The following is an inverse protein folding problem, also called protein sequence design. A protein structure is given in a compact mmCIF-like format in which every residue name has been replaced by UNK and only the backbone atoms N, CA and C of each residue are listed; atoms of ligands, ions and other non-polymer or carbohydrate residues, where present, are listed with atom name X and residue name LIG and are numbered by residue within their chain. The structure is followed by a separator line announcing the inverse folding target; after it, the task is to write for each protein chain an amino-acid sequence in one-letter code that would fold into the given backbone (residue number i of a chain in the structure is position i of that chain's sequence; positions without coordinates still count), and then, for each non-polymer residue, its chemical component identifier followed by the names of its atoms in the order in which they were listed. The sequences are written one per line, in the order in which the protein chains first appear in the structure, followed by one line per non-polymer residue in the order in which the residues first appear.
data_IF_057355195242
#
_entry.id   IF_057355195242
#
_cell.length_a   1.000
_cell.length_b   1.000
_cell.length_c   1.000
_cell.angle_alpha   90.00
_cell.angle_beta   90.00
_cell.angle_gamma   90.00
#
_symmetry.space_group_name_H-M   'P 1'
#
loop_
_entity.id
_entity.type
_entity.pdbx_description
1 polymer ?
#
# COMPACT_ATOMS: atom_id res chain seq x y z
N UNK A 1 -13.22 -2.08 -23.55
CA UNK A 1 -13.28 -2.36 -22.02
C UNK A 1 -14.78 -3.75 -22.08
N UNK A 2 -14.36 -4.26 -20.66
CA UNK A 2 -15.33 -5.18 -20.31
C UNK A 2 -15.48 -5.00 -18.70
N UNK A 3 -16.74 -3.99 -18.17
CA UNK A 3 -17.22 -3.69 -17.43
C UNK A 3 -17.38 -4.97 -15.95
N UNK A 4 -18.53 -5.77 -16.35
CA UNK A 4 -18.88 -7.26 -15.96
C UNK A 4 -17.47 -7.76 -15.49
N UNK A 5 -16.96 -8.08 -16.38
CA UNK A 5 -15.33 -8.97 -15.91
C UNK A 5 -14.19 -8.40 -14.31
N UNK A 6 -14.62 -7.24 -15.08
CA UNK A 6 -14.05 -5.70 -13.44
C UNK A 6 -14.66 -5.76 -12.89
N UNK A 7 -15.97 -6.03 -12.77
CA UNK A 7 -17.45 -5.63 -11.04
C UNK A 7 -16.71 -7.47 -10.95
N UNK A 8 -16.86 -8.94 -11.42
CA UNK A 8 -16.61 -9.38 -10.66
C UNK A 8 -15.58 -9.89 -10.28
N UNK A 9 -14.22 -9.42 -10.69
CA UNK A 9 -12.84 -9.56 -10.45
C UNK A 9 -12.98 -8.61 -8.72
N UNK A 10 -13.45 -7.39 -8.85
CA UNK A 10 -13.14 -6.66 -7.71
C UNK A 10 -14.56 -7.31 -6.63
N UNK A 11 -15.60 -8.46 -7.03
CA UNK A 11 -16.23 -8.59 -6.06
C UNK A 11 -15.34 -9.89 -5.19
N UNK A 12 -14.83 -10.05 -6.08
CA UNK A 12 -13.98 -11.68 -5.39
C UNK A 12 -13.03 -10.84 -4.55
N UNK A 13 -11.94 -9.64 -5.53
CA UNK A 13 -10.96 -9.11 -4.64
C UNK A 13 -11.69 -8.81 -3.10
N UNK A 14 -12.88 -7.91 -3.17
CA UNK A 14 -13.59 -7.39 -2.06
C UNK A 14 -13.68 -9.10 -0.69
N UNK A 15 -14.02 -9.96 -1.09
CA UNK A 15 -14.07 -10.89 -0.58
C UNK A 15 -13.11 -11.78 0.25
N UNK A 16 -12.19 -11.46 -0.23
CA UNK A 16 -10.70 -11.78 0.39
C UNK A 16 -10.57 -11.20 1.78
N UNK A 17 -9.77 -12.14 2.65
CA UNK A 17 -9.54 -11.37 3.93
C UNK A 17 -8.08 -10.39 3.71
N UNK A 18 -8.15 -9.38 4.54
CA UNK A 18 -7.25 -8.33 4.55
C UNK A 18 -6.91 -7.95 5.95
N UNK A 19 -7.23 -9.19 7.31
CA UNK A 19 -7.39 -9.49 8.45
C UNK A 19 -6.81 -7.89 9.15
N UNK A 20 -7.91 -6.93 8.81
CA UNK A 20 -7.66 -5.50 9.67
C UNK A 20 -6.36 -4.71 9.01
N UNK A 21 -5.64 -5.24 8.09
CA UNK A 21 -4.60 -4.52 8.18
C UNK A 21 -4.58 -3.28 6.75
N UNK A 22 -3.54 -2.33 7.03
CA UNK A 22 -3.73 -0.96 6.31
C UNK A 22 -2.18 -0.60 6.16
N UNK A 23 -1.74 -0.33 4.79
CA UNK A 23 -0.96 -0.03 4.01
C UNK A 23 -0.96 1.93 5.06
N UNK A 24 0.32 1.71 5.43
CA UNK A 24 -0.02 3.72 6.42
C UNK A 24 1.29 4.59 6.10
N UNK A 25 2.68 3.82 5.06
CA UNK A 25 3.41 4.80 4.90
C UNK A 25 4.41 3.52 4.12
N UNK A 26 5.43 4.73 3.21
CA UNK A 26 7.05 3.87 3.42
C UNK A 26 7.61 3.49 4.63
N UNK A 27 8.75 2.33 4.43
CA UNK A 27 9.00 2.34 5.30
C UNK A 27 10.54 3.39 6.01
N UNK A 28 10.66 3.97 5.01
CA UNK A 28 11.55 4.80 4.98
C UNK A 28 11.33 6.29 5.75
N UNK A 29 9.89 6.11 5.30
CA UNK A 29 9.36 7.40 5.85
C UNK A 29 9.47 7.64 7.83
N UNK A 30 8.73 6.49 8.26
CA UNK A 30 9.01 6.26 9.60
C UNK A 30 10.73 5.79 10.20
N UNK A 31 11.58 7.36 10.56
CA UNK A 31 12.77 6.65 10.56
C UNK A 31 13.17 6.35 11.98
N UNK A 32 14.21 5.97 12.96
CA UNK A 32 14.87 5.75 14.02
C UNK A 32 15.16 6.74 14.40
N UNK A 33 14.95 7.95 15.06
CA UNK A 33 15.36 9.27 15.41
C UNK A 33 14.87 10.35 14.68
N UNK A 34 13.95 10.23 14.02
CA UNK A 34 12.76 10.33 13.40
C UNK A 34 12.24 11.14 13.89
N UNK A 35 10.99 12.34 13.35
CA UNK A 35 9.96 12.82 14.04
C UNK A 35 8.76 11.54 13.90
N UNK A 36 7.67 11.71 14.76
CA UNK A 36 6.82 11.18 14.61
C UNK A 36 6.12 10.63 13.27
N UNK A 37 5.38 9.86 12.64
CA UNK A 37 4.82 9.89 11.15
C UNK A 37 3.11 9.84 11.62
N UNK A 38 2.32 11.00 10.95
CA UNK A 38 0.92 10.60 11.46
C UNK A 38 -0.32 10.34 9.96
N UNK A 39 -0.94 9.61 10.32
CA UNK A 39 -1.79 9.28 8.84
C UNK A 39 -3.49 8.98 9.52
N UNK A 40 -4.08 9.70 8.38
CA UNK A 40 -6.08 8.63 9.17
C UNK A 40 -5.76 8.04 8.19
N UNK A 41 -6.71 6.35 8.86
CA UNK A 41 -7.63 5.66 8.05
C UNK A 41 -9.13 5.43 8.80
N UNK A 42 -9.77 5.36 7.59
CA UNK A 42 -10.97 4.92 8.02
C UNK A 42 -12.04 6.32 8.65
N UNK A 43 -11.26 7.34 8.71
CA UNK A 43 -11.41 8.44 9.82
C UNK A 43 -10.36 8.10 11.52
N UNK A 44 -10.11 7.30 11.45
CA UNK A 44 -9.04 6.96 12.47
C UNK A 44 -7.07 7.50 12.51
N UNK A 45 -7.23 8.39 13.65
CA UNK A 45 -6.27 9.03 13.83
C UNK A 45 -5.17 7.70 14.15
N UNK A 46 -4.04 8.12 13.55
CA UNK A 46 -2.83 6.88 13.57
C UNK A 46 -1.29 7.96 13.83
N UNK A 47 -0.87 7.42 14.90
CA UNK A 47 0.57 7.87 15.20
C UNK A 47 1.59 6.71 14.95
N UNK A 48 2.79 6.78 14.50
CA UNK A 48 3.63 5.93 14.35
C UNK A 48 4.72 6.62 14.43
N UNK A 49 5.64 5.83 15.29
CA UNK A 49 7.36 6.05 15.54
C UNK A 49 7.92 4.84 15.95
N UNK A 50 9.36 5.41 15.77
CA UNK A 50 10.63 4.00 16.10
C UNK A 50 11.32 3.93 17.29
N UNK A 51 11.25 3.58 18.28
CA UNK A 51 12.27 3.56 19.10
C UNK A 51 13.99 3.31 19.19
N UNK A 52 14.38 3.41 20.22
CA UNK A 52 15.72 3.58 20.28
C UNK A 52 16.53 2.25 19.23
N UNK A 53 15.96 1.22 19.84
CA UNK A 53 16.48 -0.09 19.15
C UNK A 53 15.93 0.05 17.67
N UNK A 54 15.23 0.66 16.93
CA UNK A 54 14.56 0.35 16.03
C UNK A 54 12.64 -0.60 15.72
N UNK A 55 12.39 -0.60 17.11
CA UNK A 55 10.85 -1.03 16.65
C UNK A 55 10.05 0.21 16.50
N UNK A 56 9.07 -0.86 15.53
CA UNK A 56 8.19 0.15 14.96
C UNK A 56 6.78 -0.15 16.35
N UNK A 57 6.39 1.23 17.25
CA UNK A 57 5.33 1.65 17.28
C UNK A 57 4.28 2.27 16.82
N UNK A 58 3.15 1.97 16.65
CA UNK A 58 1.54 2.55 16.54
C UNK A 58 0.65 2.50 17.46
N UNK A 59 -0.20 3.83 17.49
CA UNK A 59 -1.24 3.81 18.27
C UNK A 59 -2.66 4.85 17.93
N UNK A 60 -3.28 5.31 18.63
CA UNK A 60 -4.03 6.52 18.92
C UNK A 60 -3.37 7.78 18.11
N UNK A 61 -3.65 8.25 17.16
CA UNK A 61 -3.05 9.72 17.12
C UNK A 61 -3.10 11.01 17.99
N UNK A 62 -4.38 10.86 18.56
CA UNK A 62 -4.50 11.63 20.43
C UNK A 62 -4.12 11.06 21.41
N UNK A 63 -3.46 12.73 22.20
CA UNK A 63 -2.78 12.25 22.97
C UNK A 63 -3.80 11.78 24.16
N UNK A 64 -3.83 10.84 24.91
CA UNK A 64 -4.36 10.48 26.18
C UNK A 64 -5.25 11.72 27.26
N UNK A 65 -4.53 12.36 27.42
CA UNK A 65 -4.22 13.34 28.33
C UNK A 65 -4.88 14.34 28.29
N UNK A 66 -4.75 15.29 26.95
CA UNK A 66 -6.23 16.79 26.82
C UNK A 66 -6.02 16.53 25.56
N UNK A 67 -5.90 15.52 24.27
CA UNK A 67 -6.39 15.72 23.39
C UNK A 67 -5.30 16.14 22.04
N UNK A 68 -4.28 16.39 22.51
CA UNK A 68 -3.27 17.08 21.57
C UNK A 68 -3.05 15.96 20.69
N UNK A 69 -2.60 16.46 19.03
CA UNK A 69 -2.49 15.44 17.71
C UNK A 69 -0.78 15.22 18.08
N UNK A 70 -0.95 13.80 18.02
CA UNK A 70 0.56 12.98 18.46
C UNK A 70 1.43 12.87 17.72
N UNK A 71 1.01 13.01 16.26
CA UNK A 71 1.96 14.05 14.86
C UNK A 71 2.88 15.01 14.93
N UNK A 72 2.45 15.74 15.67
CA UNK A 72 2.64 17.19 15.85
C UNK A 72 3.77 16.76 17.00
N UNK A 73 3.90 15.72 17.47
CA UNK A 73 4.85 15.76 18.72
C UNK A 73 6.33 15.40 18.33
N UNK A 74 6.91 14.85 19.47
CA UNK A 74 8.83 14.65 18.91
C UNK A 74 8.81 13.60 19.87
N UNK A 75 10.09 12.38 19.01
CA UNK A 75 10.63 11.44 19.50
C UNK A 75 11.97 11.80 20.29
N UNK A 76 12.06 11.46 21.22
CA UNK A 76 13.40 11.90 22.22
C UNK A 76 13.96 9.84 22.71
N UNK A 77 14.81 9.58 22.31
CA UNK A 77 15.30 8.59 22.85
C UNK A 77 14.64 7.42 22.52
N UNK A 78 13.81 6.96 21.30
CA UNK A 78 13.15 6.32 21.15
C UNK A 78 11.38 6.59 21.95
N UNK A 79 11.41 7.66 22.37
CA UNK A 79 9.98 7.75 23.38
C UNK A 79 9.09 8.96 22.42
N UNK A 80 7.80 8.55 22.49
CA UNK A 80 7.29 9.82 21.85
C UNK A 80 6.53 10.62 22.82
N UNK A 81 7.05 11.75 22.80
CA UNK A 81 7.27 12.94 23.74
C UNK A 81 5.55 14.24 23.16
N UNK A 82 4.67 14.32 23.75
CA UNK A 82 3.59 14.93 23.57
C UNK A 82 4.02 16.56 23.57
N UNK A 83 3.87 17.17 22.45
CA UNK A 83 4.13 18.59 22.45
C UNK A 83 3.55 19.45 23.30
N UNK A 84 2.51 19.43 23.80
CA UNK A 84 2.10 20.38 24.69
C UNK A 84 2.33 20.21 26.10
N UNK A 85 2.10 19.15 26.97
CA UNK A 85 2.37 18.97 28.26
C UNK A 85 3.56 18.21 28.42
N UNK A 86 4.20 17.71 27.68
CA UNK A 86 5.04 16.60 27.36
C UNK A 86 5.18 15.15 28.28
N UNK A 87 3.72 14.73 28.10
CA UNK A 87 3.58 13.06 28.34
C UNK A 87 4.18 12.35 27.41
N UNK A 88 5.07 11.39 27.98
CA UNK A 88 6.14 10.53 27.58
C UNK A 88 5.35 9.09 27.26
N UNK A 89 5.28 8.78 26.12
CA UNK A 89 4.54 7.47 25.41
C UNK A 89 5.67 6.40 24.96
N UNK A 90 5.87 5.32 25.68
CA UNK A 90 7.06 4.27 25.26
C UNK A 90 6.40 3.55 23.77
N UNK A 91 5.02 3.23 23.67
CA UNK A 91 4.75 2.59 22.99
C UNK A 91 3.72 1.30 23.28
N UNK A 92 3.38 1.14 24.76
CA UNK A 92 2.88 0.49 25.78
C UNK A 92 1.31 1.22 26.10
N UNK A 93 0.77 0.30 26.66
CA UNK A 93 -0.56 1.06 26.73
C UNK A 93 -0.43 2.07 28.11
N UNK A 94 -1.14 3.21 28.13
CA UNK A 94 -1.36 4.09 28.98
C UNK A 94 -2.72 5.16 28.77
N UNK A 95 -3.68 5.20 30.08
CA UNK A 95 -4.53 5.42 30.30
C UNK A 95 -5.84 5.90 29.52
N UNK A 96 -6.18 4.21 28.75
CA UNK A 96 -6.80 4.40 27.85
C UNK A 96 -6.21 4.33 26.08
N UNK A 97 -5.13 5.36 26.30
CA UNK A 97 -4.29 4.92 24.91
C UNK A 97 -3.73 3.49 24.75
N UNK A 98 -4.13 2.92 23.99
CA UNK A 98 -3.87 1.12 23.63
C UNK A 98 -3.32 1.25 22.14
N UNK A 99 -1.69 0.59 22.18
CA UNK A 99 -1.05 0.63 21.47
C UNK A 99 -1.92 -0.32 19.88
N UNK A 100 -1.99 0.21 18.62
CA UNK A 100 -1.91 -0.67 17.39
C UNK A 100 -1.01 -1.84 16.99
N UNK A 101 -1.78 -2.87 16.68
CA UNK A 101 -0.35 -3.96 16.16
C UNK A 101 0.09 -3.34 14.62
N UNK A 102 1.31 -3.33 14.51
CA UNK A 102 2.16 -2.48 13.46
C UNK A 102 3.00 -3.43 13.22
N UNK A 103 2.89 -3.68 11.75
CA UNK A 103 4.11 -4.38 11.09
C UNK A 103 5.05 -3.47 10.03
N UNK A 104 6.22 -3.85 9.97
CA UNK A 104 7.16 -3.20 9.24
C UNK A 104 7.51 -4.64 7.87
N UNK A 105 6.93 -4.65 6.82
CA UNK A 105 7.82 -5.46 6.04
C UNK A 105 9.03 -5.22 4.99
N UNK A 106 9.76 -3.41 5.46
CA UNK A 106 10.95 -3.61 4.91
C UNK A 106 10.79 -2.87 3.83
N UNK A 107 9.51 -2.40 3.14
CA UNK A 107 9.04 -1.15 2.39
C UNK A 107 8.05 -0.14 2.60
N UNK A 108 7.01 -1.01 3.48
CA UNK A 108 6.07 -0.80 3.97
C UNK A 108 5.24 -0.97 5.27
N UNK A 109 4.90 0.20 5.68
CA UNK A 109 4.43 0.18 6.82
C UNK A 109 2.72 -0.18 7.09
N UNK A 110 2.63 -1.50 7.61
CA UNK A 110 1.23 -1.60 8.23
C UNK A 110 0.75 -1.70 9.63
N UNK A 111 -0.39 -1.25 10.10
CA UNK A 111 -1.17 -0.79 11.04
C UNK A 111 -2.50 -1.77 11.02
N UNK A 112 -2.66 -2.55 11.92
CA UNK A 112 -3.97 -3.39 12.30
C UNK A 112 -5.22 -2.47 12.78
N UNK A 113 -6.24 -1.99 12.15
CA UNK A 113 -7.47 -1.39 12.70
C UNK A 113 -8.91 -1.83 12.93
N UNK A 114 -8.77 -2.95 13.72
CA UNK A 114 -10.42 -3.59 13.85
C UNK A 114 -11.41 -3.14 13.73
N UNK A 115 -11.48 -2.25 14.31
CA UNK A 115 -12.70 -1.24 14.61
C UNK A 115 -12.70 -0.40 12.95
N UNK A 116 -11.90 -0.51 12.05
CA UNK A 116 -12.38 -0.19 10.86
C UNK A 116 -11.85 -0.86 9.54
N UNK A 117 -11.76 -1.57 9.96
CA UNK A 117 -11.82 -2.93 9.06
C UNK A 117 -13.17 -3.69 9.27
N UNK A 118 -13.21 -4.30 10.44
CA UNK A 118 -14.47 -4.92 11.03
C UNK A 118 -14.63 -6.39 10.40
N UNK A 119 -13.66 -6.97 9.80
CA UNK A 119 -12.81 -8.51 9.60
C UNK A 119 -12.60 -9.33 10.79
N UNK A 120 -12.17 -10.70 10.97
CA UNK A 120 -11.66 -11.17 11.87
C UNK A 120 -10.51 -11.07 12.08
N UNK A 121 -9.32 -10.47 12.77
CA UNK A 121 -7.67 -9.99 12.54
C UNK A 121 -7.05 -10.95 12.26
N UNK A 122 -6.22 -11.22 11.66
CA UNK A 122 -5.17 -11.70 11.08
C UNK A 122 -3.92 -11.42 12.30
N UNK A 123 -2.62 -12.29 12.29
CA UNK A 123 -1.67 -11.75 13.04
C UNK A 123 -0.10 -11.36 12.19
N UNK A 124 -1.03 -11.09 11.09
CA UNK A 124 0.36 -10.63 10.18
C UNK A 124 -0.50 -9.92 8.76
N UNK A 125 -0.02 -9.23 7.76
CA UNK A 125 -0.64 -8.69 6.89
C UNK A 125 -0.21 -9.71 5.97
N UNK A 126 -1.40 -9.52 4.47
CA UNK A 126 -1.27 -10.26 3.32
C UNK A 126 -0.39 -9.73 2.29
N UNK A 127 0.94 -9.74 3.06
CA UNK A 127 2.23 -8.79 2.26
C UNK A 127 2.41 -9.77 0.48
N UNK A 128 2.08 -8.73 -0.51
CA UNK A 128 2.31 -9.79 -1.52
C UNK A 128 4.00 -10.36 -1.75
N UNK A 129 4.09 -10.95 -3.19
CA UNK A 129 5.82 -11.99 -2.65
C UNK A 129 6.19 -10.95 -3.89
N UNK A 130 7.73 -10.23 -3.40
CA UNK A 130 8.52 -9.29 -3.99
C UNK A 130 9.66 -10.30 -4.36
N UNK A 131 10.09 -9.76 -5.59
CA UNK A 131 11.57 -9.93 -5.71
C UNK A 131 12.58 -10.18 -4.61
N UNK A 132 13.62 -10.75 -4.21
CA UNK A 132 14.36 -10.49 -3.30
C UNK A 132 15.60 -9.50 -2.96
N UNK A 133 15.22 -8.91 -2.04
CA UNK A 133 15.82 -7.83 -1.39
C UNK A 133 17.20 -7.71 -2.18
N UNK A 134 17.98 -8.10 -1.82
CA UNK A 134 19.35 -8.45 -2.16
C UNK A 134 19.55 -8.11 -3.81
N UNK A 135 18.69 -8.21 -4.63
CA UNK A 135 18.87 -7.83 -6.13
C UNK A 135 17.79 -6.42 -6.89
N UNK A 136 16.82 -6.18 -5.64
CA UNK A 136 16.10 -5.65 -5.90
C UNK A 136 15.93 -4.57 -5.57
N UNK A 137 15.23 -3.06 -6.06
CA UNK A 137 15.35 -1.67 -5.75
C UNK A 137 13.80 -1.59 -5.55
N UNK A 138 13.56 -1.09 -4.29
CA UNK A 138 12.11 -0.18 -3.99
C UNK A 138 11.70 0.94 -4.41
N UNK A 139 10.71 1.47 -4.56
CA UNK A 139 10.21 2.68 -4.82
C UNK A 139 8.72 3.07 -4.05
N UNK A 140 8.54 3.85 -3.39
CA UNK A 140 7.05 4.00 -2.92
C UNK A 140 6.66 5.67 -2.90
N UNK A 141 5.89 5.60 -3.58
CA UNK A 141 5.06 6.74 -3.83
C UNK A 141 3.48 6.87 -3.02
N UNK A 142 2.78 7.96 -2.48
CA UNK A 142 1.98 7.71 -2.17
C UNK A 142 0.93 9.16 -2.58
N UNK A 143 -0.39 9.09 -2.42
CA UNK A 143 -1.14 9.88 -3.21
C UNK A 143 -2.45 9.91 -2.95
N UNK A 144 -3.46 11.06 -3.14
CA UNK A 144 -4.88 10.95 -2.60
C UNK A 144 -5.78 11.52 -3.04
N UNK A 145 -6.62 10.68 -3.71
CA UNK A 145 -7.79 10.74 -4.52
C UNK A 145 -9.45 11.39 -3.91
N UNK A 146 -10.17 11.91 -4.27
CA UNK A 146 -11.27 11.34 -3.89
C UNK A 146 -12.60 10.38 -4.62
N UNK A 147 -12.47 9.04 -4.08
CA UNK A 147 -12.98 7.98 -4.36
C UNK A 147 -12.75 6.80 -3.38
N UNK A 148 -13.25 5.86 -3.75
CA UNK A 148 -13.72 4.62 -2.44
C UNK A 148 -12.43 3.67 -2.88
N UNK A 149 -11.94 3.03 -1.89
CA UNK A 149 -10.77 2.23 -1.97
C UNK A 149 -11.12 1.31 -3.03
N UNK A 150 -12.45 0.67 -3.40
CA UNK A 150 -13.09 0.04 -4.90
C UNK A 150 -12.63 0.14 -5.78
N UNK A 151 -13.10 1.62 -5.99
CA UNK A 151 -12.52 2.68 -7.18
C UNK A 151 -11.11 2.42 -7.64
N UNK A 152 -10.01 2.57 -6.90
CA UNK A 152 -9.02 2.55 -7.34
C UNK A 152 -8.66 0.67 -7.62
N UNK A 153 -8.79 0.09 -6.76
CA UNK A 153 -9.25 -1.30 -7.21
C UNK A 153 -9.83 -1.84 -8.69
N UNK A 154 -10.79 -1.15 -8.63
CA UNK A 154 -11.59 -1.72 -10.38
C UNK A 154 -10.65 -0.87 -11.29
N UNK A 155 -10.63 0.21 -10.96
CA UNK A 155 -9.65 1.11 -12.17
C UNK A 155 -7.98 0.30 -12.51
N UNK A 156 -7.64 -0.41 -11.42
CA UNK A 156 -6.11 -0.63 -11.62
C UNK A 156 -6.47 -2.31 -12.06
N UNK A 157 -7.16 -2.59 -11.87
CA UNK A 157 -7.51 -4.03 -12.58
C UNK A 157 -8.34 -4.05 -14.07
N UNK A 158 -8.43 -2.95 -14.16
CA UNK A 158 -8.67 -2.02 -16.05
C UNK A 158 -7.60 -1.92 -16.71
N UNK A 159 -7.21 -3.60 -17.77
CA UNK A 159 -6.59 -3.29 -18.63
C UNK A 159 -6.59 -2.72 -19.94
N UNK A 160 -7.80 -2.15 -19.66
CA UNK A 160 -8.25 -1.35 -21.08
C UNK A 160 -8.17 0.24 -21.62
N UNK A 161 -7.99 0.90 -20.23
CA UNK A 161 -7.90 2.04 -19.77
C UNK A 161 -6.84 2.33 -20.40
N UNK A 162 -5.56 1.17 -20.24
CA UNK A 162 -4.37 1.84 -20.28
C UNK A 162 -3.40 2.31 -21.69
N UNK A 163 -4.16 1.83 -22.62
CA UNK A 163 -3.73 2.19 -24.09
C UNK A 163 -4.33 3.69 -24.88
N UNK A 164 -5.57 4.03 -23.52
CA UNK A 164 -6.26 5.40 -24.13
C UNK A 164 -6.40 6.39 -23.24
N UNK A 165 -5.72 6.01 -21.83
CA UNK A 165 -5.84 7.01 -20.84
C UNK A 165 -4.24 7.53 -20.44
N UNK A 166 -3.37 6.17 -21.17
CA UNK A 166 -1.87 6.15 -20.36
C UNK A 166 -1.01 6.40 -21.60
N UNK A 167 -1.58 7.13 -23.34
CA UNK A 167 -0.86 6.54 -24.63
C UNK A 167 1.03 7.52 -24.48
N UNK A 168 0.71 7.76 -23.31
CA UNK A 168 2.77 8.09 -23.37
C UNK A 168 3.30 7.17 -22.51
N UNK A 169 2.98 6.00 -21.87
CA UNK A 169 3.44 5.29 -20.89
C UNK A 169 3.23 4.28 -21.40
N UNK A 170 2.11 3.87 -21.91
CA UNK A 170 1.58 1.99 -22.37
C UNK A 170 1.40 2.00 -24.19
N UNK A 171 1.77 1.18 -24.98
CA UNK A 171 1.82 1.49 -26.45
C UNK A 171 1.47 -0.12 -26.42
N UNK A 172 0.57 -0.43 -27.41
CA UNK A 172 0.65 -1.95 -28.02
C UNK A 172 -0.34 -3.11 -26.86
N UNK A 173 -1.18 -2.35 -25.77
CA UNK A 173 -1.51 -3.12 -25.20
C UNK A 173 -2.59 -4.54 -25.59
N UNK A 174 -2.22 -5.47 -25.74
CA UNK A 174 -3.67 -6.35 -25.81
C UNK A 174 -2.98 -7.54 -24.46
N UNK A 175 -4.62 -7.96 -24.12
CA UNK A 175 -5.16 -8.77 -23.23
C UNK A 175 -4.93 -10.01 -23.80
N UNK A 176 -3.88 -10.94 -23.04
CA UNK A 176 -3.60 -12.42 -23.77
C UNK A 176 -4.79 -13.44 -22.78
N UNK A 177 -4.77 -13.13 -21.59
CA UNK A 177 -5.69 -14.07 -20.83
C UNK A 177 -6.82 -12.97 -19.56
N UNK A 178 -8.30 -13.07 -19.46
CA UNK A 178 -8.61 -12.50 -18.91
C UNK A 178 -9.07 -13.85 -17.87
N UNK A 179 -9.66 -13.57 -16.50
CA UNK A 179 -9.79 -14.20 -15.49
C UNK A 179 -10.86 -15.17 -15.88
N UNK A 180 -10.76 -16.83 -15.22
CA UNK A 180 -11.48 -17.81 -15.45
C UNK A 180 -12.05 -18.49 -14.04
N UNK A 181 -13.64 -18.50 -14.49
CA UNK A 181 -14.15 -19.29 -13.62
C UNK A 181 -13.47 -18.57 -11.88
N UNK A 182 -14.06 -19.36 -10.72
CA UNK A 182 -14.02 -18.39 -9.46
C UNK A 182 -12.78 -18.60 -8.63
N UNK A 183 -11.57 -18.97 -9.17
CA UNK A 183 -10.42 -18.92 -8.66
C UNK A 183 -9.38 -18.41 -8.88
N UNK A 184 -9.69 -18.20 -10.77
CA UNK A 184 -9.03 -17.21 -11.40
C UNK A 184 -8.61 -15.82 -11.57
N UNK A 185 -8.06 -14.88 -10.84
CA UNK A 185 -8.16 -12.91 -11.23
C UNK A 185 -7.07 -12.94 -11.72
N UNK A 186 -6.29 -13.64 -12.37
CA UNK A 186 -4.76 -13.02 -13.07
C UNK A 186 -5.56 -12.18 -14.86
N UNK A 187 -5.36 -11.21 -14.45
CA UNK A 187 -5.66 -10.40 -16.02
C UNK A 187 -3.56 -10.98 -16.49
N UNK A 188 -4.13 -11.15 -17.96
CA UNK A 188 -2.68 -11.25 -18.63
C UNK A 188 -2.20 -10.35 -19.39
N UNK A 189 -1.76 -9.41 -19.52
CA UNK A 189 -1.51 -8.34 -20.80
C UNK A 189 0.16 -8.32 -21.05
N UNK A 190 0.10 -8.33 -22.63
CA UNK A 190 1.51 -8.13 -23.04
C UNK A 190 1.22 -6.25 -23.44
N UNK A 191 2.14 -5.53 -23.14
CA UNK A 191 2.05 -4.17 -23.00
C UNK A 191 3.54 -3.59 -23.44
N UNK A 192 3.87 -2.86 -23.90
CA UNK A 192 5.01 -2.02 -24.27
C UNK A 192 5.24 -0.84 -23.88
N UNK A 193 6.05 -0.69 -22.82
CA UNK A 193 6.34 0.56 -21.50
C UNK A 193 7.16 1.23 -22.56
N UNK A 194 6.41 2.59 -22.68
CA UNK A 194 7.28 4.01 -23.59
C UNK A 194 8.71 4.24 -22.56
N UNK A 195 10.08 3.92 -23.37
CA UNK A 195 11.52 4.43 -22.65
C UNK A 195 11.41 5.93 -22.98
N UNK A 196 11.79 6.18 -24.72
CA UNK A 196 12.06 7.01 -25.06
C UNK A 196 10.50 7.62 -26.07
N UNK A 197 10.70 8.47 -27.00
CA UNK A 197 9.57 8.61 -28.49
C UNK A 197 9.91 7.50 -29.33
N UNK A 198 11.15 6.82 -29.18
CA UNK A 198 11.21 5.68 -30.72
C UNK A 198 11.45 4.43 -29.97
N UNK A 199 11.73 4.47 -28.42
CA UNK A 199 12.02 3.15 -27.74
C UNK A 199 10.77 2.38 -26.78
N UNK A 200 10.66 1.13 -27.05
CA UNK A 200 9.38 0.78 -26.04
C UNK A 200 10.45 -0.80 -25.77
N UNK A 201 10.07 -1.19 -24.43
CA UNK A 201 10.06 -2.38 -23.79
C UNK A 201 8.66 -3.12 -23.68
N UNK A 202 8.74 -3.79 -24.54
CA UNK A 202 7.67 -4.94 -24.15
C UNK A 202 7.85 -6.05 -23.30
N UNK A 203 6.66 -6.35 -22.50
CA UNK A 203 7.05 -7.29 -21.40
C UNK A 203 5.64 -7.76 -21.43
N UNK A 204 5.32 -9.28 -20.74
CA UNK A 204 3.86 -9.56 -20.36
C UNK A 204 3.76 -9.20 -18.94
N UNK A 205 3.05 -8.88 -18.34
CA UNK A 205 2.39 -8.39 -16.94
C UNK A 205 1.38 -9.24 -16.63
N UNK A 206 1.50 -9.50 -15.29
CA UNK A 206 0.29 -10.29 -15.02
C UNK A 206 -0.15 -9.48 -13.73
N UNK A 207 -1.80 -8.77 -13.53
CA UNK A 207 -2.59 -8.15 -12.39
C UNK A 207 -3.34 -9.19 -11.93
N UNK A 208 -2.97 -9.25 -10.55
CA UNK A 208 -3.99 -10.43 -9.45
C UNK A 208 -4.52 -8.88 -8.62
N UNK A 209 -5.22 -9.10 -7.72
CA UNK A 209 -5.97 -8.73 -6.40
C UNK A 209 -6.07 -9.32 -4.76
N UNK A 210 -4.90 -9.91 -4.01
CA UNK A 210 -4.38 -10.50 -3.05
C UNK A 210 -5.18 -9.99 -1.65
N UNK A 211 -6.28 -9.08 -2.15
CA UNK A 211 -7.58 -8.68 -1.36
C UNK A 211 -7.91 -7.45 -1.23
N UNK A 212 -8.82 -6.78 -0.42
CA UNK A 212 -10.22 -6.38 -0.44
C UNK A 212 -9.05 -4.73 -1.43
N UNK A 213 -8.38 -4.37 -1.18
CA UNK A 213 -7.50 -2.93 -1.41
C UNK A 213 -5.90 -3.11 -1.71
N UNK A 214 -5.93 -4.25 -2.39
CA UNK A 214 -4.33 -4.41 -2.77
C UNK A 214 -4.22 -5.20 -4.39
N UNK A 215 -3.75 -3.69 -5.31
CA UNK A 215 -3.71 -5.21 -6.62
C UNK A 215 -2.03 -4.85 -6.62
N UNK A 216 -1.98 -6.24 -7.00
CA UNK A 216 -0.56 -6.41 -7.67
C UNK A 216 -0.29 -6.86 -9.23
N UNK A 217 0.65 -6.24 -9.79
CA UNK A 217 0.88 -6.17 -10.88
C UNK A 217 2.44 -6.95 -10.93
N UNK A 218 2.43 -8.32 -11.47
CA UNK A 218 4.08 -8.60 -11.91
C UNK A 218 4.67 -8.47 -13.27
N UNK A 219 5.48 -8.06 -13.70
CA UNK A 219 6.35 -8.51 -14.55
C UNK A 219 6.72 -9.66 -14.71
N UNK A 220 5.85 -10.64 -15.94
CA UNK A 220 5.97 -12.24 -15.99
C UNK A 220 7.57 -12.58 -16.84
N UNK A 221 7.17 -11.98 -17.72
CA UNK A 221 8.47 -12.16 -19.39
C UNK A 221 8.73 -11.01 -19.88
N UNK A 222 10.14 -10.90 -20.21
CA UNK A 222 10.43 -9.79 -20.72
C UNK A 222 11.23 -8.83 -19.69
N UNK A 223 11.54 -7.35 -19.79
CA UNK A 223 13.09 -7.12 -19.46
C UNK A 223 12.25 -6.11 -17.73
N UNK A 224 12.59 -6.68 -16.94
CA UNK A 224 12.34 -6.55 -15.82
C UNK A 224 11.51 -7.85 -15.08
N UNK A 225 11.56 -9.05 -15.56
CA UNK A 225 10.62 -10.25 -15.09
C UNK A 225 10.90 -10.24 -13.63
N UNK A 226 10.06 -10.54 -12.77
CA UNK A 226 9.90 -10.76 -11.58
C UNK A 226 9.82 -9.72 -10.84
N UNK A 227 10.16 -8.19 -11.06
CA UNK A 227 9.62 -7.12 -10.77
C UNK A 227 8.00 -7.02 -10.30
N UNK A 228 8.12 -6.44 -9.17
CA UNK A 228 6.05 -6.23 -9.11
C UNK A 228 6.07 -4.35 -8.88
N UNK A 229 4.68 -4.19 -9.27
CA UNK A 229 4.23 -2.74 -8.54
C UNK A 229 2.80 -3.56 -8.14
N UNK A 230 2.76 -2.81 -6.47
CA UNK A 230 1.99 -2.78 -5.22
C UNK A 230 1.13 -1.81 -5.36
N UNK A 231 -0.45 -1.91 -5.82
CA UNK A 231 -1.60 -0.30 -5.42
C UNK A 231 -1.97 -0.79 -4.19
N UNK A 232 -2.24 -0.46 -3.34
CA UNK A 232 -2.52 -0.27 -1.84
C UNK A 232 -3.60 1.30 -2.23
N UNK A 233 -4.85 0.22 -1.59
CA UNK A 233 -6.01 2.01 -1.30
C UNK A 233 -6.39 1.81 -0.02
N UNK A 234 -5.73 2.58 0.68
CA UNK A 234 -5.97 2.86 2.47
C UNK A 234 -7.08 3.95 2.48
N UNK A 235 -8.37 3.67 2.99
CA UNK A 235 -9.26 5.04 2.97
C UNK A 235 -8.73 5.65 4.45
N UNK A 236 -9.34 7.56 3.60
CA UNK A 236 -8.58 7.93 4.63
C UNK A 236 -10.27 8.58 5.09
N UNK A 237 -11.24 8.33 4.99
CA UNK A 237 -12.79 8.75 5.47
C UNK A 237 -13.69 7.27 5.68
N UNK A 238 -14.31 7.46 6.89
CA UNK A 238 -15.15 6.26 7.19
C UNK A 238 -16.02 5.65 5.81
N UNK A 239 -16.54 4.51 6.14
CA UNK A 239 -17.38 4.20 4.87
C UNK A 239 -18.90 4.71 4.36
N UNK A 240 -19.13 5.20 5.03
CA UNK A 240 -20.48 6.05 4.83
C UNK A 240 -20.32 7.62 4.70
N UNK A 241 -19.14 8.33 4.74
CA UNK A 241 -18.86 9.56 4.05
C UNK A 241 -19.42 9.78 3.21
N UNK A 242 -20.32 11.33 2.65
CA UNK A 242 -20.97 11.66 1.49
C UNK A 242 -19.73 11.97 0.56
N UNK A 243 -18.04 12.22 0.97
CA UNK A 243 -17.28 12.64 0.32
C UNK A 243 -15.71 11.85 0.49
N UNK A 244 -15.91 10.70 -0.13
CA UNK A 244 -15.08 9.33 -0.22
C UNK A 244 -13.75 9.98 -0.69
N UNK A 245 -12.46 9.48 0.70
CA UNK A 245 -11.29 9.78 0.28
C UNK A 245 -10.26 8.54 0.18
N UNK A 246 -9.23 8.60 -0.53
CA UNK A 246 -8.51 7.11 -0.15
C UNK A 246 -6.71 7.69 -0.84
N UNK A 247 -6.13 7.28 0.01
CA UNK A 247 -4.73 7.29 -0.06
C UNK A 247 -4.35 6.40 -0.80
N UNK A 248 -3.60 6.23 -2.14
CA UNK A 248 -2.92 5.31 -3.04
C UNK A 248 -1.69 5.28 -2.51
N UNK A 249 -0.92 4.56 -2.07
CA UNK A 249 0.06 3.82 -2.18
C UNK A 249 0.87 3.13 -2.48
N UNK A 250 1.62 3.25 -3.34
CA UNK A 250 2.43 2.55 -4.43
C UNK A 250 3.59 1.93 -4.02
N UNK A 251 3.90 0.86 -4.30
CA UNK A 251 5.35 0.57 -3.91
C UNK A 251 5.57 -0.58 -5.68
N UNK A 252 6.78 -0.15 -6.01
CA UNK A 252 7.28 -0.74 -6.90
C UNK A 252 8.49 -1.62 -6.07
N UNK A 253 8.55 -2.04 -6.40
CA UNK A 253 9.68 -3.49 -6.44
C UNK A 253 10.66 -4.00 -7.33
N UNK A 254 11.30 -3.33 -8.06
CA UNK A 254 11.56 -3.68 -9.07
C UNK A 254 13.08 -4.71 -9.02
N UNK A 255 13.46 -5.90 -10.58
CA UNK A 255 14.16 -6.37 -10.37
C UNK A 255 15.05 -6.44 -11.65
N UNK A 256 16.47 -7.00 -11.93
CA UNK A 256 17.11 -6.92 -13.30
C UNK A 256 17.88 -7.96 -13.21
N UNK A 257 18.20 -8.67 -14.07
CA UNK A 257 19.68 -9.54 -14.22
C UNK A 257 21.13 -8.83 -14.90
N UNK A 258 20.32 -7.33 -15.69
CA UNK A 258 21.47 -6.62 -15.85
C UNK A 258 22.68 -6.25 -15.03
N UNK A 259 24.10 -6.36 -15.64
CA UNK A 259 24.84 -6.15 -14.98
C UNK A 259 25.31 -4.89 -14.31
N UNK A 260 24.91 -4.11 -13.35
CA UNK A 260 25.03 -3.19 -12.70
C UNK A 260 23.94 -2.79 -12.02
N UNK A 261 22.46 -3.53 -12.30
CA UNK A 261 21.29 -3.61 -11.49
C UNK A 261 21.15 -3.54 -9.92
N UNK A 262 22.30 -4.62 -9.61
CA UNK A 262 22.58 -4.78 -7.91
C UNK A 262 23.43 -3.89 -7.15
N UNK A 263 24.23 -3.20 -7.52
CA UNK A 263 24.75 -2.18 -7.39
C UNK A 263 24.01 -0.46 -7.29
N UNK A 264 22.91 -0.53 -7.67
CA UNK A 264 22.20 0.43 -8.35
C UNK A 264 21.41 1.09 -6.57
#
# INVERSE_FOLDING_TARGET
ARPALIADALKRASARPSGNWFVVAASREVRTGGPPFGRTVGGAEVVLWRSAAGELHAGPGICPHLGAPLRESRVVCGTLVCHWHGLALDGGPFAGWEPYPAYDDGVLVWVRLDAVGGEEPTRRPVVPRRPAAGGALDAVCTTEGRCEPQDVVANRLDPWHGAWFHPYSFVDLTVIRAPRGEDDDAFVVDVSFRVTRRCVVPVRAEFTAPGPRTVVMRIAEGEGAGSVVETHATPLTGGADERPRTTVIEAVVAASDRPGFALA
#
